data_IF_951289603786
#
_entry.id   IF_951289603786
#
_cell.length_a   1.000
_cell.length_b   1.000
_cell.length_c   1.000
_cell.angle_alpha   90.00
_cell.angle_beta   90.00
_cell.angle_gamma   90.00
#
_symmetry.space_group_name_H-M   'P 1'
#
loop_
_entity.id
_entity.type
_entity.pdbx_description
1 polymer ?
#
# COMPACT_ATOMS: atom_id res chain seq x y z
N UNK A 1 1.60 -8.43 -13.79
CA UNK A 1 1.86 -7.33 -15.03
C UNK A 1 0.53 -6.88 -15.57
N UNK A 2 -0.67 -7.32 -15.98
CA UNK A 2 -1.88 -6.51 -16.47
C UNK A 2 -2.37 -5.32 -15.42
N UNK A 3 -2.36 -5.20 -14.36
CA UNK A 3 -2.93 -4.21 -13.27
C UNK A 3 -1.89 -3.27 -13.34
N UNK A 4 -0.76 -3.05 -13.22
CA UNK A 4 0.28 -2.14 -13.71
C UNK A 4 -0.05 -1.33 -15.18
N UNK A 5 -0.07 -1.87 -15.77
CA UNK A 5 -0.51 -1.27 -17.11
C UNK A 5 -1.81 -0.82 -17.50
N UNK A 6 -2.61 -0.93 -16.65
CA UNK A 6 -3.90 -0.38 -16.72
C UNK A 6 -4.24 0.72 -15.46
N UNK A 7 -3.28 0.73 -14.70
CA UNK A 7 -3.54 2.04 -13.48
C UNK A 7 -3.74 3.35 -14.46
N UNK A 8 -2.70 3.47 -15.49
CA UNK A 8 -3.24 4.58 -16.31
C UNK A 8 -4.69 5.46 -16.63
N UNK A 9 -5.40 3.84 -16.91
CA UNK A 9 -7.00 3.79 -17.26
C UNK A 9 -7.83 4.39 -15.94
N UNK A 10 -7.56 3.36 -15.01
CA UNK A 10 -8.27 4.07 -13.63
C UNK A 10 -7.83 5.33 -13.17
N UNK A 11 -6.84 6.04 -13.47
CA UNK A 11 -6.47 7.56 -12.86
C UNK A 11 -7.02 8.40 -14.07
N UNK A 12 -7.09 8.03 -15.36
CA UNK A 12 -7.82 8.99 -16.33
C UNK A 12 -9.55 9.11 -15.77
N UNK A 13 -9.71 7.72 -15.72
CA UNK A 13 -11.25 7.31 -15.48
C UNK A 13 -11.57 8.16 -14.45
N UNK A 14 -11.05 8.43 -13.11
CA UNK A 14 -11.55 8.78 -12.02
C UNK A 14 -11.49 10.45 -12.04
N UNK A 15 -10.30 10.98 -13.01
CA UNK A 15 -10.07 12.49 -13.04
C UNK A 15 -11.15 13.04 -14.28
N UNK A 16 -11.81 12.15 -14.80
CA UNK A 16 -13.16 12.35 -15.83
C UNK A 16 -14.03 12.47 -15.19
N UNK A 17 -14.16 11.63 -13.92
CA UNK A 17 -15.49 12.00 -13.00
C UNK A 17 -15.17 12.85 -12.04
N UNK A 18 -14.16 13.66 -12.06
CA UNK A 18 -13.96 14.95 -11.54
C UNK A 18 -13.03 14.89 -9.66
N UNK A 19 -12.49 13.87 -9.86
CA UNK A 19 -12.16 13.67 -8.45
C UNK A 19 -10.07 13.77 -8.57
N UNK A 20 -9.68 14.37 -8.31
CA UNK A 20 -7.69 14.11 -8.48
C UNK A 20 -7.57 12.69 -7.93
N UNK A 21 -5.99 12.48 -8.74
CA UNK A 21 -5.90 11.53 -8.32
C UNK A 21 -4.39 11.87 -7.85
N UNK A 22 -3.78 10.86 -6.38
CA UNK A 22 -2.48 10.88 -6.02
C UNK A 22 -2.36 8.89 -6.12
N UNK A 23 -0.89 8.93 -6.93
CA UNK A 23 -1.02 7.95 -6.49
C UNK A 23 0.50 7.39 -5.84
N UNK A 24 0.88 6.52 -4.68
CA UNK A 24 1.20 6.19 -4.07
C UNK A 24 2.21 4.66 -4.31
N UNK A 25 3.04 5.00 -5.38
CA UNK A 25 3.92 3.56 -5.61
C UNK A 25 4.69 3.43 -4.72
N UNK A 26 4.27 1.91 -3.59
CA UNK A 26 5.21 1.77 -2.60
C UNK A 26 6.19 0.64 -2.76
N UNK A 27 6.86 0.71 -3.88
CA UNK A 27 7.71 -0.65 -4.65
C UNK A 27 9.12 -0.25 -4.10
N UNK A 28 9.34 0.77 -3.86
CA UNK A 28 10.32 1.60 -3.41
C UNK A 28 10.98 1.28 -2.33
N UNK A 29 9.42 1.47 -1.34
CA UNK A 29 9.90 1.47 0.38
C UNK A 29 10.40 0.96 0.52
N UNK A 30 10.68 -0.33 0.93
CA UNK A 30 11.63 -1.28 1.47
C UNK A 30 12.87 -1.03 1.04
N UNK A 31 13.64 -1.10 -0.21
CA UNK A 31 14.77 -1.08 -0.89
C UNK A 31 15.14 0.28 -0.45
N UNK A 32 14.66 1.45 -0.92
CA UNK A 32 15.01 2.84 0.37
C UNK A 32 15.19 2.93 0.96
N UNK A 33 13.92 2.64 2.09
CA UNK A 33 14.57 2.70 3.32
C UNK A 33 15.90 1.46 4.21
N UNK A 34 15.86 0.08 3.69
CA UNK A 34 17.24 -0.37 3.98
C UNK A 34 18.81 0.15 3.05
N UNK A 35 18.77 0.79 2.10
CA UNK A 35 19.44 1.60 1.69
C UNK A 35 20.38 2.66 2.61
N UNK A 36 18.92 3.07 3.47
CA UNK A 36 19.62 3.91 4.83
C UNK A 36 19.98 3.66 5.72
N UNK A 37 19.79 2.09 6.18
CA UNK A 37 20.22 1.51 7.70
C UNK A 37 21.76 1.45 7.57
N UNK A 38 22.27 1.79 8.77
CA UNK A 38 23.38 2.10 9.07
C UNK A 38 24.02 0.57 9.42
N UNK A 39 23.42 -0.69 9.46
CA UNK A 39 23.82 -1.87 9.66
C UNK A 39 23.57 -2.98 8.29
N UNK A 40 23.50 -2.41 7.04
CA UNK A 40 22.65 -2.96 5.92
C UNK A 40 23.24 -4.15 6.08
N UNK A 41 24.46 -4.10 5.58
CA UNK A 41 25.55 -4.93 5.23
C UNK A 41 25.59 -6.22 6.24
N UNK A 42 25.15 -6.37 7.69
CA UNK A 42 25.42 -7.12 8.58
C UNK A 42 23.75 -7.84 8.84
N UNK A 43 22.91 -6.67 7.85
CA UNK A 43 21.09 -7.34 7.48
C UNK A 43 21.17 -8.11 6.50
N UNK A 44 22.14 -8.56 5.72
CA UNK A 44 22.67 -9.18 4.10
C UNK A 44 23.38 -10.11 4.76
N UNK A 45 24.33 -10.31 5.60
CA UNK A 45 24.85 -11.47 6.08
C UNK A 45 24.32 -12.43 7.00
N UNK A 46 23.00 -11.91 7.86
CA UNK A 46 22.11 -12.55 8.64
C UNK A 46 20.82 -11.63 8.41
N UNK A 47 19.76 -12.39 7.67
CA UNK A 47 18.37 -11.65 7.06
C UNK A 47 17.71 -11.62 8.75
N UNK A 48 18.03 -12.32 9.42
CA UNK A 48 17.49 -12.99 10.80
C UNK A 48 16.97 -11.54 11.47
N UNK A 49 18.45 -10.83 12.04
CA UNK A 49 18.38 -9.84 12.67
C UNK A 49 17.67 -8.23 12.15
N UNK A 50 17.36 -8.36 10.93
CA UNK A 50 16.36 -7.63 10.56
C UNK A 50 14.65 -7.66 11.49
N UNK A 51 14.38 -8.41 11.34
CA UNK A 51 12.93 -8.82 11.98
C UNK A 51 12.37 -7.89 12.85
N UNK A 52 13.36 -7.18 13.82
CA UNK A 52 13.10 -6.17 14.91
C UNK A 52 12.41 -4.86 14.46
N UNK A 53 13.32 -4.69 12.90
CA UNK A 53 13.02 -3.21 12.14
C UNK A 53 12.05 -3.10 11.33
N UNK A 54 11.30 -4.35 11.47
CA UNK A 54 10.15 -4.19 10.18
C UNK A 54 8.95 -3.36 10.91
N UNK A 55 9.24 -3.34 12.04
CA UNK A 55 7.77 -2.42 12.75
C UNK A 55 8.20 -0.65 12.46
N UNK A 56 9.72 -0.83 12.38
CA UNK A 56 10.39 0.89 12.33
C UNK A 56 9.97 0.91 11.26
N UNK A 57 10.63 0.03 10.23
CA UNK A 57 10.10 0.40 8.70
C UNK A 57 8.72 0.55 8.21
N UNK A 58 7.77 -0.14 8.99
CA UNK A 58 6.66 0.13 8.34
C UNK A 58 6.13 1.72 9.08
N UNK A 59 6.40 2.08 10.18
CA UNK A 59 6.26 3.44 11.60
C UNK A 59 6.41 4.66 10.14
N UNK A 60 7.88 4.77 9.63
CA UNK A 60 8.10 5.49 8.99
C UNK A 60 7.99 5.32 7.81
N UNK A 61 7.41 4.72 7.24
CA UNK A 61 6.72 4.51 5.61
C UNK A 61 5.32 5.28 5.87
N UNK A 62 4.48 4.92 6.74
CA UNK A 62 3.62 5.06 7.07
C UNK A 62 3.63 7.03 7.26
N UNK A 63 4.64 7.44 8.16
CA UNK A 63 4.91 8.66 8.22
C UNK A 63 5.26 9.30 6.88
N UNK A 64 5.95 9.01 5.90
CA UNK A 64 6.59 9.78 4.73
C UNK A 64 5.03 9.62 3.84
N UNK A 65 4.58 8.92 3.56
CA UNK A 65 3.30 8.68 2.95
C UNK A 65 1.78 9.57 3.22
N UNK A 66 2.19 9.57 4.65
CA UNK A 66 0.70 10.80 5.28
C UNK A 66 1.30 11.79 5.17
N UNK A 67 2.45 12.53 5.32
CA UNK A 67 3.37 13.29 5.03
C UNK A 67 2.89 13.98 3.05
N UNK A 68 3.03 13.36 2.39
CA UNK A 68 2.91 13.20 0.77
C UNK A 68 1.16 13.44 0.83
N UNK A 69 0.55 12.76 1.65
CA UNK A 69 -1.30 12.88 1.61
C UNK A 69 -1.67 14.09 2.31
N UNK A 70 -0.96 14.49 2.90
CA UNK A 70 -1.32 15.77 3.79
C UNK A 70 -1.08 16.81 2.76
N UNK A 71 0.17 17.19 1.82
CA UNK A 71 0.75 18.41 1.39
C UNK A 71 -0.47 18.66 -0.08
N UNK A 72 -0.94 16.88 -0.67
CA UNK A 72 -1.36 16.51 -1.88
C UNK A 72 -2.72 16.27 -2.27
N UNK A 73 -3.59 16.21 -1.07
CA UNK A 73 -4.81 15.76 -1.23
C UNK A 73 -5.78 16.64 -0.19
N UNK A 74 -7.02 16.34 -0.79
CA UNK A 74 -8.06 16.53 -0.16
C UNK A 74 -9.47 15.78 -0.05
N UNK A 75 -10.52 16.19 0.66
CA UNK A 75 -11.63 15.29 0.44
C UNK A 75 -12.26 15.14 -0.67
N UNK A 76 -11.59 15.54 -1.68
CA UNK A 76 -12.36 14.78 -3.10
C UNK A 76 -10.92 14.08 -3.86
N UNK A 77 -10.23 14.09 -3.24
CA UNK A 77 -8.58 13.40 -4.26
C UNK A 77 -9.30 11.83 -3.42
N UNK A 78 -8.78 10.90 -4.69
CA UNK A 78 -8.73 9.60 -4.41
C UNK A 78 -7.27 9.30 -4.48
N UNK A 79 -6.80 8.66 -3.42
CA UNK A 79 -5.57 8.03 -3.24
C UNK A 79 -5.36 6.49 -3.13
N UNK A 80 -4.50 6.40 -4.45
CA UNK A 80 -4.02 5.20 -4.76
C UNK A 80 -3.00 4.36 -4.39
N UNK A 81 -3.20 3.57 -3.40
CA UNK A 81 -1.52 2.79 -3.14
C UNK A 81 -1.77 1.39 -3.97
N UNK A 82 -0.57 1.55 -4.47
CA UNK A 82 -0.41 0.44 -5.74
C UNK A 82 1.22 -0.35 -4.69
N UNK A 83 1.39 -1.26 -5.50
CA UNK A 83 2.73 -1.88 -4.98
C UNK A 83 2.36 -2.84 -3.76
N UNK A 84 1.48 -2.86 -3.11
CA UNK A 84 1.35 -3.57 -1.96
C UNK A 84 1.73 -5.02 -1.43
N UNK A 85 1.97 -5.54 -2.44
CA UNK A 85 2.97 -7.01 -3.08
C UNK A 85 4.65 -6.82 -1.96
N UNK A 86 5.16 -6.11 -1.92
CA UNK A 86 6.69 -5.72 -1.90
C UNK A 86 6.48 -5.45 -0.32
N UNK A 87 5.00 -5.45 0.36
CA UNK A 87 5.04 -5.76 2.28
C UNK A 87 5.03 -6.67 2.48
N UNK A 88 4.68 -8.22 1.24
CA UNK A 88 4.54 -9.67 2.01
C UNK A 88 6.42 -9.76 2.56
N UNK A 89 6.35 -10.45 3.74
CA UNK A 89 7.16 -10.79 4.22
C UNK A 89 8.17 -9.81 5.52
N UNK A 90 7.53 -8.24 5.31
CA UNK A 90 7.68 -7.53 6.18
C UNK A 90 6.74 -6.88 7.30
N UNK A 91 5.82 -6.82 6.62
CA UNK A 91 4.21 -6.33 7.23
C UNK A 91 2.99 -6.92 6.90
N UNK A 92 2.27 -6.60 8.02
CA UNK A 92 0.66 -6.67 6.99
C UNK A 92 0.13 -6.17 6.23
N UNK A 93 -0.29 -6.46 5.15
CA UNK A 93 -0.98 -5.10 4.07
C UNK A 93 -2.27 -4.30 4.99
N UNK A 94 -3.16 -5.29 5.40
CA UNK A 94 -4.33 -4.80 5.89
C UNK A 94 -3.81 -4.25 7.28
N UNK A 95 -2.85 -4.26 8.27
CA UNK A 95 -2.60 -3.01 9.26
C UNK A 95 -1.85 -2.04 8.65
N UNK A 96 -0.47 -1.87 7.48
CA UNK A 96 -0.55 -1.12 6.74
C UNK A 96 -1.18 0.02 6.39
N UNK A 97 -2.43 -0.74 5.30
CA UNK A 97 -3.57 0.50 4.97
C UNK A 97 -4.50 0.80 5.93
N UNK A 98 -4.63 0.31 7.13
CA UNK A 98 -5.43 0.76 8.37
C UNK A 98 -4.75 1.78 8.75
N UNK A 99 -3.37 1.79 8.71
CA UNK A 99 -2.17 2.83 9.48
C UNK A 99 -2.60 4.46 8.27
N UNK A 100 -2.21 3.53 7.40
CA UNK A 100 -2.29 4.55 6.08
C UNK A 100 -3.83 5.46 6.08
N UNK A 101 -4.80 4.57 5.97
CA UNK A 101 -5.76 5.42 5.88
C UNK A 101 -6.38 6.28 6.82
N UNK A 102 -6.36 6.68 8.11
CA UNK A 102 -6.10 7.21 9.23
C UNK A 102 -5.84 8.94 8.70
N UNK A 103 -5.01 8.70 7.81
CA UNK A 103 -4.54 9.93 7.31
C UNK A 103 -4.91 10.22 5.69
N UNK A 104 -5.54 9.35 4.86
CA UNK A 104 -6.73 10.18 3.55
C UNK A 104 -7.64 10.63 4.26
N UNK A 105 -7.70 12.12 3.54
CA UNK A 105 -8.83 12.82 4.00
C UNK A 105 -10.09 12.71 2.89
N UNK A 106 -9.80 11.81 2.08
CA UNK A 106 -10.88 11.55 0.76
C UNK A 106 -10.89 10.14 1.01
N UNK A 107 -10.70 9.33 -0.52
CA UNK A 107 -10.94 7.81 -1.25
C UNK A 107 -9.62 6.99 -0.85
N UNK A 108 -10.05 6.08 -0.26
CA UNK A 108 -8.52 4.96 -0.38
C UNK A 108 -8.68 4.18 -1.24
N UNK A 109 -7.95 3.96 -2.72
CA UNK A 109 -8.21 2.73 -3.55
C UNK A 109 -6.84 1.71 -3.22
N UNK A 110 -7.31 0.57 -3.17
CA UNK A 110 -5.43 -0.16 -2.76
C UNK A 110 -5.33 -1.28 -3.97
N UNK A 111 -4.64 -1.18 -4.85
CA UNK A 111 -4.05 -1.97 -5.37
C UNK A 111 -3.13 -3.16 -5.05
N UNK A 112 -3.90 -4.04 -5.18
CA UNK A 112 -2.47 -5.26 -4.46
C UNK A 112 -2.71 -6.98 -5.07
N UNK A 113 -2.33 -7.85 -5.54
CA UNK A 113 -1.95 -9.17 -5.74
C UNK A 113 -2.50 -9.84 -4.88
N UNK A 114 -3.99 -10.40 -4.91
CA UNK A 114 -5.25 -11.31 -4.21
C UNK A 114 -6.22 -11.82 -4.86
N UNK A 115 -6.98 -12.42 -3.76
CA UNK A 115 -8.07 -12.88 -3.73
C UNK A 115 -9.35 -11.85 -2.76
N UNK A 116 -10.19 -12.30 -3.54
CA UNK A 116 -11.32 -12.00 -2.92
C UNK A 116 -13.09 -12.78 -2.62
N UNK A 117 -12.93 -13.77 -1.16
CA UNK A 117 -13.81 -14.94 -1.19
C UNK A 117 -14.18 -14.15 -0.16
N UNK A 118 -15.73 -14.78 -0.36
CA UNK A 118 -16.95 -14.45 1.08
C UNK A 118 -16.25 -13.36 1.79
N UNK A 119 -16.83 -12.05 1.33
CA UNK A 119 -15.96 -10.88 1.60
C UNK A 119 -14.68 -10.45 2.32
N UNK A 120 -14.04 -11.45 1.99
CA UNK A 120 -12.51 -11.54 2.98
C UNK A 120 -11.05 -11.23 1.78
N UNK A 121 -10.68 -9.95 1.74
CA UNK A 121 -9.84 -9.78 0.77
C UNK A 121 -8.09 -10.74 1.73
N UNK A 122 -7.81 -11.38 0.35
CA UNK A 122 -6.21 -12.12 0.99
C UNK A 122 -5.15 -11.33 -0.10
N UNK A 123 -3.92 -11.28 0.62
CA UNK A 123 -2.77 -10.99 0.08
C UNK A 123 -2.10 -12.24 -0.40
N UNK A 124 -1.93 -12.74 -1.67
CA UNK A 124 -0.52 -14.24 -1.60
C UNK A 124 -0.79 -14.97 -0.62
N UNK A 125 -1.88 -16.14 -0.61
CA UNK A 125 -1.95 -17.13 0.30
C UNK A 125 -1.41 -16.79 2.19
N UNK A 126 -1.57 -15.59 1.95
CA UNK A 126 -1.40 -15.20 3.79
C UNK A 126 -2.89 -15.58 4.77
N UNK A 127 -2.32 -16.05 5.69
CA UNK A 127 -3.63 -16.80 6.57
C UNK A 127 -4.17 -15.41 6.81
N UNK A 128 -4.06 -14.26 6.89
CA UNK A 128 -4.83 -13.34 7.47
C UNK A 128 -5.38 -12.31 6.10
N UNK A 129 -7.01 -12.89 6.10
CA UNK A 129 -7.64 -12.29 5.59
C UNK A 129 -8.02 -11.08 6.25
N UNK A 130 -8.47 -9.85 5.33
CA UNK A 130 -9.25 -8.73 6.06
C UNK A 130 -10.29 -8.49 6.06
N UNK A 131 -11.39 -8.21 6.76
CA UNK A 131 -12.73 -7.64 6.22
C UNK A 131 -13.08 -6.51 6.89
N UNK A 132 -13.96 -5.74 6.58
CA UNK A 132 -14.98 -4.56 6.48
C UNK A 132 -14.67 -3.42 6.55
N UNK A 133 -15.71 -2.67 5.64
CA UNK A 133 -15.67 -1.35 4.82
C UNK A 133 -15.07 -1.19 3.93
N UNK A 134 -14.49 -1.79 3.28
CA UNK A 134 -13.56 -1.79 1.80
C UNK A 134 -14.73 -2.23 1.02
N UNK A 135 -15.29 -1.44 -0.37
CA UNK A 135 -15.99 -2.38 -1.50
C UNK A 135 -15.17 -2.85 -2.43
N UNK A 136 -15.50 -3.94 -2.73
CA UNK A 136 -14.77 -4.43 -4.10
C UNK A 136 -14.60 -3.87 -5.19
N UNK A 137 -14.38 -3.62 -6.00
CA UNK A 137 -13.84 -3.48 -7.41
C UNK A 137 -13.69 -4.97 -8.26
N UNK A 138 -14.73 -5.52 -8.91
CA UNK A 138 -14.87 -6.34 -9.39
C UNK A 138 -15.42 -6.47 -10.73
N UNK A 139 -14.88 -7.40 -11.56
CA UNK A 139 -14.95 -7.22 -13.22
C UNK A 139 -16.28 -7.50 -13.63
N UNK A 140 -17.19 -8.20 -12.62
CA UNK A 140 -18.55 -8.54 -12.53
C UNK A 140 -19.53 -7.08 -12.41
N UNK A 141 -19.38 -6.10 -12.35
CA UNK A 141 -20.21 -5.17 -11.45
C UNK A 141 -20.58 -4.13 -12.69
#
# INVERSE_FOLDING_TARGET
LKLRARIEEFRLATQNAGHPWLELDITRLFPDWMAQQKYREDYFEDPESLTPKYKTFVRQSVTELAERIKDQADSNTLVALVGCGTLFGFASVSDFVKQLAEHVPGRLLVLFPGEYINNTYRLLDARDGWGYQATAITADN
#
